data_IF_760168826644
#
_entry.id   IF_760168826644
#
_cell.length_a   1.000
_cell.length_b   1.000
_cell.length_c   1.000
_cell.angle_alpha   90.00
_cell.angle_beta   90.00
_cell.angle_gamma   90.00
#
_symmetry.space_group_name_H-M   'P 1'
#
loop_
_entity.id
_entity.type
_entity.pdbx_description
1 polymer ?
#
# COMPACT_ATOMS: atom_id res chain seq x y z
N UNK A 1 -55.67 -55.55 24.40
CA UNK A 1 -55.54 -54.64 23.71
C UNK A 1 -54.55 -53.77 24.09
N UNK A 2 -53.46 -53.84 24.17
CA UNK A 2 -52.05 -53.36 23.79
C UNK A 2 -52.00 -51.97 24.47
N UNK A 3 -51.03 -51.82 25.34
CA UNK A 3 -49.50 -51.72 25.14
C UNK A 3 -49.17 -49.84 25.45
N UNK A 4 -48.30 -49.37 25.98
CA UNK A 4 -46.88 -49.99 26.39
C UNK A 4 -46.26 -48.75 26.79
N UNK A 5 -45.39 -48.69 28.25
CA UNK A 5 -44.35 -47.80 28.90
C UNK A 5 -44.10 -46.53 28.47
N UNK A 6 -43.38 -46.15 29.45
CA UNK A 6 -42.01 -45.28 29.30
C UNK A 6 -41.51 -45.17 30.63
N UNK A 7 -40.45 -44.75 30.50
CA UNK A 7 -38.88 -45.34 31.04
C UNK A 7 -38.59 -44.26 32.53
N UNK A 8 -37.72 -44.73 33.71
CA UNK A 8 -36.88 -44.22 34.31
C UNK A 8 -35.95 -43.20 33.66
N UNK A 9 -35.60 -41.99 33.80
CA UNK A 9 -34.59 -42.25 35.41
C UNK A 9 -33.49 -41.22 36.02
N UNK A 10 -33.47 -40.98 37.35
CA UNK A 10 -32.38 -40.51 37.70
C UNK A 10 -31.64 -38.99 37.62
N UNK A 11 -31.89 -37.90 38.41
CA UNK A 11 -31.41 -37.10 38.92
C UNK A 11 -29.57 -37.58 38.90
N UNK A 12 -29.43 -36.40 38.47
CA UNK A 12 -27.37 -36.28 39.10
C UNK A 12 -27.20 -34.63 38.38
N UNK A 13 -27.14 -33.68 39.43
CA UNK A 13 -26.59 -32.52 39.05
C UNK A 13 -25.04 -32.80 38.74
N UNK A 14 -24.38 -31.71 37.67
CA UNK A 14 -22.97 -31.55 38.17
C UNK A 14 -23.18 -29.97 38.19
N UNK A 15 -23.09 -29.28 39.10
CA UNK A 15 -22.10 -27.83 39.29
C UNK A 15 -20.71 -27.65 39.30
N UNK A 16 -20.76 -27.87 38.32
CA UNK A 16 -19.30 -27.13 37.88
C UNK A 16 -18.96 -25.12 37.02
N UNK A 17 -19.23 -24.72 38.28
CA UNK A 17 -19.24 -23.42 37.43
C UNK A 17 -18.16 -22.24 36.88
N UNK A 18 -18.08 -21.93 35.77
CA UNK A 18 -17.71 -21.28 34.93
C UNK A 18 -16.30 -21.01 35.58
N UNK A 19 -15.40 -22.00 35.38
CA UNK A 19 -14.04 -21.07 35.07
C UNK A 19 -14.02 -20.15 34.25
N UNK A 20 -14.45 -18.93 34.17
CA UNK A 20 -14.36 -17.92 33.29
C UNK A 20 -12.80 -17.28 33.65
N UNK A 21 -11.32 -17.81 33.29
CA UNK A 21 -10.67 -17.02 33.04
C UNK A 21 -10.97 -16.54 31.81
N UNK A 22 -11.24 -15.12 32.42
CA UNK A 22 -11.40 -13.95 30.91
C UNK A 22 -9.56 -14.31 30.71
N UNK A 23 -8.89 -14.85 30.66
CA UNK A 23 -7.69 -14.11 29.23
C UNK A 23 -8.25 -13.81 28.28
N UNK A 24 -7.84 -12.19 28.51
CA UNK A 24 -8.36 -11.46 27.41
C UNK A 24 -7.55 -12.03 26.57
N UNK A 25 -8.71 -12.54 25.36
CA UNK A 25 -8.58 -12.68 24.44
C UNK A 25 -8.08 -11.59 23.48
N UNK A 26 -6.60 -11.30 23.45
CA UNK A 26 -5.77 -9.96 23.01
C UNK A 26 -5.57 -10.87 21.38
N UNK A 27 -7.08 -10.73 20.79
CA UNK A 27 -6.44 -10.64 19.31
C UNK A 27 -4.96 -10.36 18.86
N UNK A 28 -4.38 -10.75 17.70
CA UNK A 28 -3.64 -10.42 17.29
C UNK A 28 -3.46 -10.62 15.72
N UNK A 29 -3.56 -9.70 14.93
CA UNK A 29 -3.94 -9.40 13.55
C UNK A 29 -2.40 -10.05 13.06
N UNK A 30 -2.30 -11.13 13.04
CA UNK A 30 -0.54 -11.71 12.45
C UNK A 30 -1.40 -11.06 10.60
N UNK A 31 -1.79 -11.07 10.05
CA UNK A 31 -1.86 -10.06 8.36
C UNK A 31 -1.63 -8.53 8.73
N UNK A 32 -2.05 -7.91 9.48
CA UNK A 32 -1.85 -6.86 9.59
C UNK A 32 -0.09 -6.77 10.18
N UNK A 33 0.72 -7.38 10.99
CA UNK A 33 2.33 -7.47 11.40
C UNK A 33 3.12 -7.79 10.33
N UNK A 34 2.33 -8.84 9.28
CA UNK A 34 3.30 -9.46 7.75
C UNK A 34 3.06 -8.43 7.22
N UNK A 35 2.32 -7.58 7.10
CA UNK A 35 1.52 -6.43 6.05
C UNK A 35 3.03 -5.26 6.33
N UNK A 36 3.01 -4.81 7.79
CA UNK A 36 3.68 -3.73 8.04
C UNK A 36 5.14 -4.11 8.11
N UNK A 37 5.33 -5.34 8.35
CA UNK A 37 7.03 -5.69 7.93
C UNK A 37 7.44 -5.60 6.74
N UNK A 38 6.42 -6.30 5.87
CA UNK A 38 6.26 -5.88 4.21
C UNK A 38 7.10 -4.51 3.42
N UNK A 39 5.78 -3.64 4.04
CA UNK A 39 5.87 -2.41 4.29
C UNK A 39 7.19 -1.58 4.22
N UNK A 40 7.69 -1.56 5.33
CA UNK A 40 8.61 -1.29 6.13
C UNK A 40 10.01 -1.88 5.09
N UNK A 41 10.06 -3.05 4.56
CA UNK A 41 11.43 -2.99 3.83
C UNK A 41 10.68 -2.45 2.42
N UNK A 42 10.05 -2.38 2.19
CA UNK A 42 9.46 -1.56 0.50
C UNK A 42 9.45 -0.06 0.57
N UNK A 43 9.57 0.23 1.58
CA UNK A 43 10.21 2.06 1.68
C UNK A 43 11.20 2.11 1.92
N UNK A 44 12.48 1.01 2.58
CA UNK A 44 13.64 0.90 2.25
C UNK A 44 14.38 2.20 3.67
N UNK A 45 15.19 2.11 3.88
CA UNK A 45 15.77 3.55 4.46
C UNK A 45 15.82 4.96 4.07
N UNK A 46 14.91 5.50 3.96
CA UNK A 46 14.83 7.06 4.00
C UNK A 46 16.71 7.75 3.75
N UNK A 47 17.03 7.57 4.61
CA UNK A 47 18.48 7.86 4.85
C UNK A 47 18.94 7.46 3.28
N UNK A 48 19.22 6.46 2.67
CA UNK A 48 19.03 5.63 1.35
C UNK A 48 18.59 7.08 0.32
N UNK A 49 17.41 7.84 0.57
CA UNK A 49 17.35 8.63 -0.43
C UNK A 49 18.55 9.85 0.17
N UNK A 50 19.34 9.58 -0.73
CA UNK A 50 20.17 10.49 -1.43
C UNK A 50 19.00 11.52 -1.51
N UNK A 51 18.71 12.28 -0.82
CA UNK A 51 18.48 14.04 -1.32
C UNK A 51 19.33 14.31 -2.28
N UNK A 52 18.88 14.38 -3.51
CA UNK A 52 19.97 14.59 -4.67
C UNK A 52 20.17 16.03 -4.76
N UNK A 53 21.41 16.20 -4.85
CA UNK A 53 21.37 17.32 -4.90
C UNK A 53 20.83 17.94 -6.12
N UNK A 54 20.64 19.60 -6.56
CA UNK A 54 19.89 19.93 -7.89
C UNK A 54 20.42 19.49 -9.22
N UNK A 55 19.95 18.36 -9.46
CA UNK A 55 20.77 17.62 -10.76
C UNK A 55 19.79 18.11 -11.73
N UNK A 56 21.26 18.54 -12.70
CA UNK A 56 20.72 19.54 -13.84
C UNK A 56 19.72 18.55 -14.81
N UNK A 57 18.57 19.34 -15.03
CA UNK A 57 17.37 18.79 -15.58
C UNK A 57 18.10 18.12 -16.80
N UNK A 58 17.22 16.69 -17.35
CA UNK A 58 17.88 16.25 -18.48
C UNK A 58 17.09 16.73 -19.56
N UNK A 59 15.71 17.53 -19.63
CA UNK A 59 15.22 18.06 -20.45
C UNK A 59 15.98 19.13 -20.83
N UNK A 60 16.72 19.89 -22.04
CA UNK A 60 17.08 21.35 -22.03
C UNK A 60 15.83 21.79 -21.72
N UNK A 61 16.14 23.00 -20.97
CA UNK A 61 14.83 24.39 -21.21
C UNK A 61 14.44 24.87 -22.57
N UNK A 62 15.09 24.58 -23.55
CA UNK A 62 14.82 24.95 -24.95
C UNK A 62 14.37 24.08 -26.02
N UNK A 63 14.17 22.42 -25.37
CA UNK A 63 13.26 20.86 -25.69
C UNK A 63 12.13 21.92 -26.37
N UNK A 64 11.32 21.47 -27.40
CA UNK A 64 10.32 21.13 -27.61
C UNK A 64 9.28 19.91 -27.62
N UNK A 65 8.37 20.09 -27.60
CA UNK A 65 7.16 18.49 -27.82
C UNK A 65 7.66 17.51 -28.61
N UNK A 66 7.91 18.23 -29.80
CA UNK A 66 8.08 17.55 -31.16
C UNK A 66 9.44 17.40 -30.88
N UNK A 67 11.15 17.71 -30.27
CA UNK A 67 11.77 17.36 -30.14
C UNK A 67 11.98 16.05 -29.38
N UNK A 68 11.14 15.99 -28.29
CA UNK A 68 11.34 14.62 -27.17
C UNK A 68 10.58 13.88 -28.21
N UNK A 69 10.04 13.98 -28.91
CA UNK A 69 8.73 13.00 -29.44
C UNK A 69 9.13 12.59 -31.10
N UNK A 70 10.60 13.18 -31.99
CA UNK A 70 10.98 12.66 -32.36
C UNK A 70 12.22 12.29 -32.77
N UNK A 71 13.11 13.21 -31.68
CA UNK A 71 14.22 12.15 -31.25
C UNK A 71 13.86 10.51 -30.79
N UNK A 72 14.72 9.56 -31.33
CA UNK A 72 15.14 8.46 -31.32
C UNK A 72 16.24 7.95 -30.48
N UNK A 73 16.98 8.57 -30.15
CA UNK A 73 18.03 9.45 -29.37
C UNK A 73 17.65 8.72 -28.04
N UNK A 74 18.35 8.16 -27.14
CA UNK A 74 17.63 7.85 -25.76
C UNK A 74 18.41 9.03 -24.68
N UNK A 75 17.57 9.28 -23.87
CA UNK A 75 18.35 10.41 -22.65
C UNK A 75 19.84 9.88 -22.12
N UNK A 76 20.42 10.99 -21.82
CA UNK A 76 22.00 10.59 -20.94
C UNK A 76 21.22 9.98 -19.25
N UNK A 77 20.21 10.39 -19.11
CA UNK A 77 20.34 9.65 -17.78
C UNK A 77 18.66 9.81 -17.70
N UNK A 78 17.60 8.84 -16.57
CA UNK A 78 16.26 8.84 -16.72
C UNK A 78 15.88 10.20 -15.81
N UNK A 79 14.43 10.58 -16.51
CA UNK A 79 14.16 12.00 -16.57
C UNK A 79 13.42 11.76 -15.76
N UNK A 80 13.42 12.53 -13.93
CA UNK A 80 12.37 12.29 -12.93
C UNK A 80 11.55 13.09 -13.35
N UNK A 81 10.15 12.48 -12.75
CA UNK A 81 8.94 12.79 -13.21
C UNK A 81 8.23 14.11 -13.00
N UNK A 82 8.78 14.83 -11.67
CA UNK A 82 8.79 16.09 -11.73
C UNK A 82 9.37 16.59 -12.83
N UNK A 83 10.30 16.87 -13.25
CA UNK A 83 11.20 17.68 -14.48
C UNK A 83 9.93 17.33 -15.48
N UNK A 84 9.58 16.13 -15.79
CA UNK A 84 8.27 15.88 -17.28
C UNK A 84 7.41 16.63 -16.99
N UNK A 85 6.72 16.70 -15.89
CA UNK A 85 5.79 17.73 -15.51
C UNK A 85 5.55 18.71 -15.71
N UNK A 86 6.65 19.44 -15.25
CA UNK A 86 6.92 20.55 -15.00
C UNK A 86 7.22 21.11 -16.65
N UNK A 87 7.95 20.36 -17.39
CA UNK A 87 8.20 20.69 -18.81
C UNK A 87 6.99 20.71 -19.56
N UNK A 88 5.79 20.08 -19.62
CA UNK A 88 4.59 19.54 -20.14
C UNK A 88 4.04 20.91 -19.55
N UNK A 89 3.94 21.44 -18.22
CA UNK A 89 3.05 22.49 -18.19
C UNK A 89 3.61 23.96 -18.84
N UNK A 90 5.11 23.84 -18.57
CA UNK A 90 5.48 25.24 -19.83
C UNK A 90 5.05 24.81 -21.18
N UNK A 91 4.93 23.80 -21.84
CA UNK A 91 4.49 23.71 -23.52
C UNK A 91 2.71 24.31 -24.01
N UNK A 92 1.76 23.14 -22.28
CA UNK A 92 0.61 23.62 -22.18
C UNK A 92 0.01 25.18 -22.60
N UNK A 93 0.79 25.57 -21.19
CA UNK A 93 0.61 26.98 -20.52
C UNK A 93 1.27 28.21 -22.12
N UNK A 94 2.07 27.68 -22.59
CA UNK A 94 2.30 28.36 -23.71
C UNK A 94 2.02 28.31 -25.27
N UNK A 95 1.11 27.24 -25.34
CA UNK A 95 0.18 26.68 -26.35
C UNK A 95 -1.09 27.14 -26.25
N UNK A 96 -1.84 27.48 -25.00
CA UNK A 96 -3.19 27.83 -24.81
C UNK A 96 -4.13 26.90 -24.57
N UNK A 97 -3.57 26.12 -24.46
CA UNK A 97 -4.91 24.50 -24.31
C UNK A 97 -5.45 24.78 -22.96
N UNK A 98 -5.12 25.24 -22.36
CA UNK A 98 -5.77 25.49 -20.89
C UNK A 98 -6.48 26.63 -20.26
N UNK A 99 -6.61 27.42 -21.65
CA UNK A 99 -7.45 28.52 -21.72
C UNK A 99 -8.93 28.61 -21.80
#
# INVERSE_FOLDING_TARGET
MEANVDSANVSTTPSNIDKEVSTENNFVNSAEIAWQEMRKKWVGDPSNRTSEMPVEPVISFNATYEDLLTSTTPFHKPIPLAEMVDFLFDIWHGDGLFE
#
